data_IF_027511526506
#
_entry.id   IF_027511526506
#
_cell.length_a   1.000
_cell.length_b   1.000
_cell.length_c   1.000
_cell.angle_alpha   90.00
_cell.angle_beta   90.00
_cell.angle_gamma   90.00
#
_symmetry.space_group_name_H-M   'P 1'
#
loop_
_entity.id
_entity.type
_entity.pdbx_description
1 polymer ?
#
# COMPACT_ATOMS: atom_id res chain seq x y z
N UNK A 1 -7.53 -8.49 -19.65
CA UNK A 1 -8.62 -9.59 -19.43
C UNK A 1 -10.40 -9.39 -19.46
N UNK A 2 -10.99 -10.47 -19.41
CA UNK A 2 -12.53 -10.73 -19.65
C UNK A 2 -13.22 -11.36 -18.48
N UNK A 3 -14.32 -10.72 -18.11
CA UNK A 3 -14.88 -11.81 -17.27
C UNK A 3 -16.63 -11.85 -17.94
N UNK A 4 -16.71 -13.05 -18.25
CA UNK A 4 -17.82 -13.61 -19.05
C UNK A 4 -17.97 -12.61 -20.28
N UNK A 5 -17.40 -12.89 -21.28
CA UNK A 5 -16.88 -11.99 -21.97
C UNK A 5 -16.72 -10.62 -22.68
N UNK A 6 -17.59 -9.98 -20.99
CA UNK A 6 -17.06 -8.29 -20.52
C UNK A 6 -15.96 -7.71 -20.74
N UNK A 7 -15.63 -6.44 -21.09
CA UNK A 7 -14.02 -5.96 -20.39
C UNK A 7 -14.41 -5.94 -19.22
N UNK A 8 -13.15 -6.41 -18.16
CA UNK A 8 -13.11 -6.02 -17.04
C UNK A 8 -12.19 -4.51 -16.95
N UNK A 9 -12.48 -4.16 -15.54
CA UNK A 9 -11.62 -2.96 -14.96
C UNK A 9 -10.95 -3.36 -13.47
N UNK A 10 -9.58 -2.75 -13.13
CA UNK A 10 -9.37 -3.59 -11.94
C UNK A 10 -8.75 -1.97 -11.55
N UNK A 11 -9.62 -1.95 -10.25
CA UNK A 11 -9.28 -0.66 -9.41
C UNK A 11 -8.39 -1.41 -8.02
N UNK A 12 -7.55 -0.24 -8.23
CA UNK A 12 -6.44 -0.37 -7.00
C UNK A 12 -6.31 0.68 -5.51
N UNK A 13 -5.55 0.13 -4.08
CA UNK A 13 -5.79 1.35 -3.63
C UNK A 13 -4.38 2.44 -3.89
N UNK A 14 -4.26 3.40 -3.54
CA UNK A 14 -3.02 4.53 -3.98
C UNK A 14 -2.52 4.45 -2.63
N UNK A 15 -1.35 3.41 -2.39
CA UNK A 15 -0.31 4.09 -1.64
C UNK A 15 -0.64 3.31 -0.41
N UNK A 16 -1.33 2.08 0.02
CA UNK A 16 -2.28 1.76 1.06
C UNK A 16 -1.64 1.78 2.17
N UNK A 17 -0.47 1.43 2.82
CA UNK A 17 -0.55 0.85 4.13
C UNK A 17 0.46 2.53 4.78
N UNK A 18 0.86 3.05 3.83
CA UNK A 18 1.16 4.53 3.96
C UNK A 18 0.29 5.52 4.68
N UNK A 19 -0.65 5.61 3.75
CA UNK A 19 -2.26 5.79 3.93
C UNK A 19 -3.11 5.39 5.06
N UNK A 20 -2.67 4.20 5.10
CA UNK A 20 -3.16 3.45 6.69
C UNK A 20 -2.73 4.46 7.86
N UNK A 21 -1.27 4.06 7.88
CA UNK A 21 -0.67 4.46 8.97
C UNK A 21 -0.99 6.17 9.59
N UNK A 22 -1.30 7.11 8.53
CA UNK A 22 -1.69 8.39 8.67
C UNK A 22 -3.31 8.44 8.87
N UNK A 23 -3.79 7.43 8.69
CA UNK A 23 -5.59 7.71 8.94
C UNK A 23 -5.38 7.09 10.45
N UNK A 24 -4.53 5.62 10.87
CA UNK A 24 -4.55 5.42 12.15
C UNK A 24 -3.99 6.50 13.33
N UNK A 25 -3.15 7.70 12.73
CA UNK A 25 -2.73 8.93 13.43
C UNK A 25 -4.00 10.13 13.13
N UNK A 26 -4.72 9.61 12.60
CA UNK A 26 -5.88 10.49 13.03
C UNK A 26 -5.80 11.68 12.03
N UNK A 27 -5.01 11.65 10.96
CA UNK A 27 -4.48 12.76 9.86
C UNK A 27 -5.25 11.95 8.64
N UNK A 28 -6.10 12.87 7.89
CA UNK A 28 -6.70 12.48 6.62
C UNK A 28 -5.84 13.08 5.20
N UNK A 29 -4.86 11.98 5.41
CA UNK A 29 -3.62 11.74 4.08
C UNK A 29 -4.44 11.63 2.89
N UNK A 30 -4.21 13.14 2.29
CA UNK A 30 -4.67 12.58 0.86
C UNK A 30 -3.88 12.90 -0.61
N UNK A 31 -2.63 13.19 -0.15
CA UNK A 31 -1.64 13.54 -0.88
C UNK A 31 -0.98 12.10 -1.30
N UNK A 32 0.15 12.55 -2.66
CA UNK A 32 0.48 11.39 -2.83
C UNK A 32 1.78 11.32 -1.91
N UNK A 33 2.33 9.69 -1.42
CA UNK A 33 3.21 10.32 -0.31
C UNK A 33 4.79 9.89 -0.97
N UNK A 34 4.99 9.68 -1.93
CA UNK A 34 5.73 9.96 -3.55
C UNK A 34 6.23 11.01 -3.85
N UNK A 35 5.51 11.79 -4.03
CA UNK A 35 5.27 12.94 -4.51
C UNK A 35 6.90 13.93 -5.01
N UNK A 36 7.53 14.19 -5.60
CA UNK A 36 8.58 14.61 -5.54
C UNK A 36 9.89 14.12 -5.62
N UNK A 37 9.64 12.16 -5.27
CA UNK A 37 10.64 11.27 -5.26
C UNK A 37 11.25 10.81 -7.06
N UNK A 38 12.20 11.01 -7.59
CA UNK A 38 12.38 10.77 -8.63
C UNK A 38 12.49 9.04 -8.79
N UNK A 39 13.12 8.15 -7.78
CA UNK A 39 12.99 7.15 -8.21
C UNK A 39 12.13 6.19 -7.07
N UNK A 40 10.16 6.37 -7.50
CA UNK A 40 9.73 5.88 -7.00
C UNK A 40 9.31 4.91 -6.45
N UNK A 41 10.14 4.14 -7.30
CA UNK A 41 10.18 2.55 -7.24
C UNK A 41 11.02 2.08 -6.08
N UNK A 42 12.10 2.39 -5.96
CA UNK A 42 12.63 2.36 -5.52
C UNK A 42 12.55 2.77 -3.61
N UNK A 43 12.10 3.69 -3.88
CA UNK A 43 11.40 4.23 -2.17
C UNK A 43 10.23 3.56 -2.06
N UNK A 44 9.11 3.29 -2.74
CA UNK A 44 8.05 2.29 -2.38
C UNK A 44 8.43 1.25 -1.62
N UNK A 45 9.69 0.58 -2.16
CA UNK A 45 10.64 -0.73 -1.87
C UNK A 45 10.94 -0.56 -0.20
N UNK A 46 11.86 0.35 -0.38
CA UNK A 46 12.35 0.83 1.03
C UNK A 46 11.47 1.17 2.42
N UNK A 47 10.03 1.65 1.85
CA UNK A 47 9.14 2.15 2.71
C UNK A 47 8.74 0.08 3.09
N UNK A 48 8.45 -0.52 2.01
CA UNK A 48 7.71 -1.54 2.81
C UNK A 48 9.05 -2.83 3.36
N UNK A 49 9.81 -2.30 3.44
CA UNK A 49 11.11 -3.33 4.22
C UNK A 49 10.80 -2.20 5.27
N UNK A 50 10.80 -1.04 5.82
CA UNK A 50 11.09 -0.46 7.17
C UNK A 50 9.95 -0.34 7.90
N UNK A 51 8.57 -0.94 7.48
CA UNK A 51 7.49 -0.90 8.35
C UNK A 51 6.89 -2.45 8.67
N UNK A 52 7.75 -3.34 8.00
CA UNK A 52 7.84 -4.52 8.06
C UNK A 52 8.99 -5.08 8.82
N UNK A 53 10.35 -4.55 8.93
CA UNK A 53 11.30 -4.90 9.84
C UNK A 53 11.28 -4.41 11.44
N UNK A 54 11.69 -5.40 12.35
CA UNK A 54 11.74 -5.60 13.39
C UNK A 54 12.82 -4.84 14.14
N UNK A 55 14.04 -4.56 13.43
CA UNK A 55 15.66 -4.58 13.62
C UNK A 55 15.95 -3.42 12.08
N UNK A 56 16.54 -2.39 12.69
CA UNK A 56 17.26 -1.99 11.86
C UNK A 56 18.32 -2.66 10.74
N UNK A 57 19.55 -3.03 11.45
CA UNK A 57 20.41 -3.61 10.92
C UNK A 57 19.73 -4.69 9.69
N UNK A 58 18.97 -5.65 10.03
CA UNK A 58 18.13 -6.61 9.41
C UNK A 58 17.00 -6.13 8.15
N UNK A 59 16.68 -4.16 8.25
CA UNK A 59 16.50 -3.68 7.65
C UNK A 59 17.04 -3.09 6.55
N UNK A 60 18.14 -2.58 7.08
CA UNK A 60 19.39 -2.37 5.87
C UNK A 60 19.97 -3.71 5.04
N UNK A 61 20.10 -4.42 5.78
CA UNK A 61 20.55 -5.34 4.37
C UNK A 61 19.50 -5.93 3.77
N UNK A 62 18.09 -5.96 4.29
CA UNK A 62 17.04 -5.98 3.47
C UNK A 62 17.01 -5.53 2.08
N UNK A 63 16.95 -4.07 2.79
CA UNK A 63 17.01 -3.03 1.36
C UNK A 63 18.13 -3.00 0.34
N UNK A 64 19.14 -3.19 1.05
CA UNK A 64 20.15 -3.78 -0.26
C UNK A 64 20.00 -4.48 -0.82
N UNK A 65 19.32 -5.63 -0.49
CA UNK A 65 19.33 -7.05 -0.94
C UNK A 65 18.56 -6.81 -2.70
N UNK A 66 17.24 -6.09 -2.04
CA UNK A 66 16.22 -5.92 -3.20
C UNK A 66 16.53 -4.63 -4.24
N UNK A 67 17.43 -3.91 -3.38
CA UNK A 67 17.81 -2.82 -4.29
C UNK A 67 18.62 -3.36 -5.68
N UNK A 68 19.76 -4.72 -4.79
CA UNK A 68 20.14 -4.77 -5.73
C UNK A 68 19.71 -5.86 -6.91
N UNK A 69 18.63 -6.67 -6.57
CA UNK A 69 17.47 -7.18 -7.43
C UNK A 69 16.98 -6.94 -8.48
N UNK A 70 16.79 -5.34 -7.97
CA UNK A 70 15.58 -4.98 -8.83
C UNK A 70 17.27 -3.92 -10.30
N UNK A 71 17.99 -4.35 -9.85
CA UNK A 71 19.13 -3.36 -10.64
C UNK A 71 19.60 -1.74 -10.40
N UNK A 72 19.47 -1.46 -8.91
CA UNK A 72 20.60 -0.57 -8.79
C UNK A 72 21.75 -0.84 -8.29
N UNK A 73 22.60 0.60 -8.01
CA UNK A 73 23.74 -0.05 -7.89
C UNK A 73 24.68 -0.93 -7.39
N UNK A 74 25.37 -1.79 -7.40
CA UNK A 74 26.26 -2.48 -7.03
C UNK A 74 27.00 -1.84 -5.76
N UNK A 75 27.00 -2.31 -5.06
CA UNK A 75 28.14 -1.93 -3.45
C UNK A 75 27.30 -0.66 -2.95
N UNK A 76 26.01 -0.50 -2.62
CA UNK A 76 25.27 0.14 -1.29
C UNK A 76 26.01 0.35 -0.18
N UNK A 77 26.61 1.19 0.38
CA UNK A 77 27.37 1.16 1.58
C UNK A 77 25.89 1.87 3.00
N UNK A 78 25.73 1.48 4.01
CA UNK A 78 25.71 1.89 4.94
C UNK A 78 24.50 2.83 5.20
N UNK A 79 26.18 3.75 4.66
CA UNK A 79 25.59 5.61 4.51
C UNK A 79 24.66 5.70 3.54
N UNK A 80 24.61 5.06 2.23
CA UNK A 80 23.56 5.35 1.06
C UNK A 80 21.98 5.01 1.76
N UNK A 81 22.06 3.85 2.18
CA UNK A 81 21.21 2.98 2.92
C UNK A 81 20.16 3.92 3.85
N UNK A 82 21.20 4.48 4.94
CA UNK A 82 20.90 5.17 6.43
C UNK A 82 20.17 6.82 5.54
N UNK A 83 21.08 6.96 4.17
CA UNK A 83 20.48 8.45 4.09
C UNK A 83 18.69 8.54 3.38
N UNK A 84 18.66 7.05 2.92
CA UNK A 84 17.45 6.83 2.23
C UNK A 84 15.96 6.69 3.10
N UNK A 85 16.36 6.11 4.59
CA UNK A 85 16.10 6.38 5.82
C UNK A 85 15.63 7.49 6.33
N UNK A 86 16.54 8.80 6.35
CA UNK A 86 16.31 9.90 6.75
C UNK A 86 15.97 10.87 5.65
N UNK A 87 15.72 10.38 4.35
CA UNK A 87 14.77 11.15 3.35
C UNK A 87 13.71 10.98 3.49
N UNK A 88 13.28 9.52 4.22
CA UNK A 88 12.12 8.58 4.76
C UNK A 88 11.39 9.64 5.80
N UNK A 89 12.34 9.77 7.00
CA UNK A 89 11.84 10.03 8.22
C UNK A 89 11.22 12.00 8.01
N UNK A 90 12.09 12.51 7.02
CA UNK A 90 12.34 13.65 6.35
C UNK A 90 10.69 13.98 5.86
N UNK A 91 10.01 13.32 5.28
CA UNK A 91 9.53 13.47 4.07
C UNK A 91 7.85 12.79 4.75
N UNK A 92 7.85 11.73 5.81
CA UNK A 92 6.76 11.49 6.42
C UNK A 92 7.61 11.96 7.80
N UNK A 93 7.31 12.63 8.83
CA UNK A 93 7.60 12.81 10.25
C UNK A 93 6.19 11.98 11.42
N UNK A 94 5.05 12.66 10.69
CA UNK A 94 4.06 11.86 11.25
C UNK A 94 4.13 10.61 11.74
N UNK A 95 4.44 9.52 10.45
CA UNK A 95 4.34 8.08 10.73
C UNK A 95 5.63 7.43 10.84
N UNK A 96 7.05 8.21 10.93
CA UNK A 96 8.14 8.01 11.43
C UNK A 96 8.06 7.13 12.67
N UNK A 97 7.26 7.15 13.57
CA UNK A 97 7.54 6.23 14.72
C UNK A 97 6.65 4.84 14.27
N UNK A 98 6.63 4.72 12.87
CA UNK A 98 6.12 3.09 12.68
C UNK A 98 7.34 2.25 12.02
N UNK A 99 8.53 3.28 11.87
CA UNK A 99 9.54 2.43 11.19
C UNK A 99 9.93 1.39 12.51
N UNK A 100 10.74 0.20 11.56
CA UNK A 100 11.17 -0.89 11.97
C UNK A 100 9.95 -1.30 13.34
N UNK A 101 8.75 -1.07 13.35
CA UNK A 101 8.17 -1.64 14.30
C UNK A 101 7.92 -3.12 14.07
N UNK A 102 7.73 -3.67 12.67
CA UNK A 102 6.91 -4.52 12.24
C UNK A 102 5.33 -4.28 12.22
N UNK A 103 4.67 -3.13 11.84
CA UNK A 103 3.60 -3.14 12.02
C UNK A 103 2.71 -3.15 10.58
N UNK A 104 3.94 -3.52 9.60
CA UNK A 104 3.15 -4.04 8.46
C UNK A 104 2.15 -5.56 8.46
N UNK A 105 2.78 -6.51 9.20
CA UNK A 105 1.40 -7.42 9.82
C UNK A 105 0.00 -7.00 10.56
N UNK A 106 0.13 -5.74 10.72
CA UNK A 106 -1.57 -5.20 11.56
C UNK A 106 -1.94 -4.88 10.16
N UNK A 107 -1.03 -4.29 9.33
CA UNK A 107 -1.84 -3.57 8.27
C UNK A 107 -2.30 -4.42 7.24
N UNK A 108 -1.48 -5.55 6.80
CA UNK A 108 -2.12 -6.70 6.17
C UNK A 108 -2.74 -7.54 6.61
N UNK A 109 -2.99 -7.37 8.01
CA UNK A 109 -4.31 -7.81 8.63
C UNK A 109 -5.99 -7.28 8.29
N UNK A 110 -5.08 -5.74 8.55
CA UNK A 110 -6.78 -4.81 8.35
C UNK A 110 -6.86 -4.51 6.64
N UNK A 111 -5.75 -4.82 5.95
CA UNK A 111 -6.57 -4.74 4.26
C UNK A 111 -7.32 -6.28 3.97
N UNK A 112 -6.58 -7.34 4.23
CA UNK A 112 -7.40 -8.51 4.71
C UNK A 112 -9.13 -8.34 4.95
N UNK A 113 -9.29 -7.62 5.89
CA UNK A 113 -10.72 -7.49 6.26
C UNK A 113 -11.34 -6.66 5.75
N UNK A 114 -10.57 -5.85 4.51
CA UNK A 114 -11.35 -4.45 4.10
C UNK A 114 -11.85 -5.44 2.85
N UNK A 115 -10.86 -6.26 1.78
CA UNK A 115 -10.86 -7.07 1.07
C UNK A 115 -12.27 -8.02 1.15
N UNK A 116 -12.19 -9.05 2.33
CA UNK A 116 -13.10 -9.96 2.88
C UNK A 116 -14.14 -9.25 2.95
N UNK A 117 -14.95 -7.40 3.28
CA UNK A 117 -16.06 -6.72 3.63
C UNK A 117 -16.26 -6.71 1.84
N UNK A 118 -15.39 -6.13 1.06
CA UNK A 118 -15.71 -5.66 -0.47
C UNK A 118 -15.89 -7.24 -1.38
N UNK A 119 -15.26 -7.98 -0.98
CA UNK A 119 -15.53 -9.65 -1.64
C UNK A 119 -17.01 -10.00 -1.10
N UNK A 120 -17.16 -9.59 -0.30
CA UNK A 120 -18.67 -10.14 0.54
C UNK A 120 -19.57 -9.58 0.07
N UNK A 121 -19.72 -8.35 0.09
CA UNK A 121 -20.74 -7.09 -0.84
C UNK A 121 -20.80 -7.64 -2.09
N UNK A 122 -20.35 -7.55 -2.96
CA UNK A 122 -20.16 -7.82 -4.65
C UNK A 122 -20.90 -8.82 -4.53
N UNK A 123 -20.38 -10.06 -3.81
CA UNK A 123 -21.10 -11.47 -4.22
C UNK A 123 -22.66 -11.48 -3.37
N UNK A 124 -23.11 -10.93 -2.38
CA UNK A 124 -24.42 -10.75 -2.28
C UNK A 124 -24.98 -9.88 -3.17
N UNK A 125 -24.55 -8.86 -4.31
CA UNK A 125 -25.17 -8.27 -5.21
C UNK A 125 -24.90 -9.04 -6.55
N UNK A 126 -24.10 -10.38 -6.81
CA UNK A 126 -24.29 -11.07 -7.65
C UNK A 126 -23.20 -10.91 -8.52
N UNK A 127 -22.50 -9.85 -7.90
CA UNK A 127 -21.12 -9.49 -8.94
C UNK A 127 -20.26 -10.06 -8.80
N UNK A 128 -19.42 -10.92 -9.90
CA UNK A 128 -18.13 -11.23 -9.67
C UNK A 128 -16.98 -10.86 -9.92
N UNK A 129 -16.04 -10.91 -9.17
CA UNK A 129 -15.02 -9.79 -8.87
C UNK A 129 -13.63 -10.97 -8.28
N UNK A 130 -12.51 -10.28 -8.33
CA UNK A 130 -11.84 -11.24 -8.28
C UNK A 130 -10.81 -10.13 -7.65
N UNK A 131 -10.37 -10.81 -6.40
CA UNK A 131 -8.92 -10.03 -6.03
C UNK A 131 -7.14 -10.23 -6.01
N UNK A 132 -6.78 -9.00 -6.61
CA UNK A 132 -5.50 -9.21 -6.29
C UNK A 132 -4.24 -8.46 -5.63
N UNK A 133 -3.92 -9.28 -4.82
CA UNK A 133 -3.14 -8.45 -3.35
C UNK A 133 -4.13 -7.12 -3.02
N UNK A 134 -4.30 -5.45 -2.62
CA UNK A 134 -4.83 -4.61 -2.81
C UNK A 134 -6.09 -4.38 -3.43
N UNK A 135 -5.83 -4.92 -4.93
CA UNK A 135 -6.82 -4.72 -5.89
C UNK A 135 -7.76 -5.59 -6.09
N UNK A 136 -8.80 -5.27 -7.07
CA UNK A 136 -9.95 -5.90 -6.99
C UNK A 136 -10.31 -5.52 -8.77
N UNK A 137 -10.53 -6.77 -9.58
CA UNK A 137 -11.07 -6.76 -10.63
C UNK A 137 -12.29 -6.92 -10.66
N UNK A 138 -13.25 -6.29 -11.65
CA UNK A 138 -15.02 -6.51 -12.20
C UNK A 138 -15.03 -6.47 -13.41
N UNK A 139 -16.09 -6.99 -13.71
CA UNK A 139 -16.52 -6.31 -15.12
C UNK A 139 -16.39 -4.88 -15.29
N UNK A 140 -16.10 -4.17 -16.30
CA UNK A 140 -16.32 -2.89 -16.29
C UNK A 140 -17.58 -2.23 -16.00
N UNK A 141 -18.92 -2.28 -16.23
CA UNK A 141 -19.79 -1.85 -15.82
C UNK A 141 -20.50 -1.79 -14.60
N UNK A 142 -19.47 -2.61 -13.51
CA UNK A 142 -19.50 -2.20 -12.09
C UNK A 142 -18.17 -1.66 -11.71
N UNK A 143 -18.04 -0.81 -12.35
CA UNK A 143 -16.54 0.29 -12.16
C UNK A 143 -16.55 1.04 -10.64
N UNK A 144 -17.93 1.68 -10.89
CA UNK A 144 -18.34 2.71 -9.83
C UNK A 144 -19.07 2.10 -8.62
N UNK A 145 -19.52 0.72 -8.85
CA UNK A 145 -19.84 0.02 -7.38
C UNK A 145 -19.07 -0.22 -6.73
N UNK A 146 -17.63 -1.37 -7.40
CA UNK A 146 -16.44 -1.56 -6.54
C UNK A 146 -15.34 -0.44 -6.72
N UNK A 147 -16.05 0.68 -6.82
CA UNK A 147 -15.17 1.78 -6.01
C UNK A 147 -16.06 2.45 -5.11
N UNK A 148 -17.49 2.65 -4.88
CA UNK A 148 -18.03 2.60 -3.88
C UNK A 148 -17.59 1.42 -2.57
N UNK A 149 -17.88 0.56 -2.77
CA UNK A 149 -17.10 -0.75 -1.78
C UNK A 149 -16.01 -0.46 -1.08
N UNK A 150 -14.87 -0.43 -2.28
CA UNK A 150 -13.13 -0.20 -1.62
C UNK A 150 -13.75 1.15 -0.96
N UNK A 151 -13.84 2.50 -0.88
CA UNK A 151 -13.97 3.46 -0.06
C UNK A 151 -14.57 3.00 1.27
N UNK A 152 -16.07 2.30 1.13
CA UNK A 152 -17.19 2.16 2.11
C UNK A 152 -16.32 1.35 3.40
N UNK A 153 -15.71 -0.10 2.52
CA UNK A 153 -15.19 -0.99 3.29
C UNK A 153 -13.92 -0.42 4.23
N UNK A 154 -13.10 0.30 3.64
CA UNK A 154 -12.21 1.18 3.75
C UNK A 154 -12.24 2.18 5.02
N UNK A 155 -13.55 2.67 4.77
CA UNK A 155 -13.65 3.95 6.16
C UNK A 155 -14.42 3.05 6.84
N UNK A 156 -15.50 1.79 7.08
CA UNK A 156 -16.06 1.46 8.02
C UNK A 156 -14.51 0.99 8.57
N UNK A 157 -13.86 0.77 8.62
CA UNK A 157 -12.74 -0.17 8.87
C UNK A 157 -11.66 0.98 9.64
N UNK A 158 -11.39 1.95 8.96
CA UNK A 158 -10.02 2.60 9.03
C UNK A 158 -10.66 4.16 9.68
N UNK A 159 -11.94 4.67 9.62
CA UNK A 159 -12.61 6.14 10.01
C UNK A 159 -12.29 7.02 8.98
N UNK A 160 -11.58 6.85 7.99
CA UNK A 160 -10.88 7.57 7.22
C UNK A 160 -11.08 7.11 5.58
N UNK A 161 -11.51 8.45 4.31
CA UNK A 161 -11.56 7.74 3.06
C UNK A 161 -10.00 7.51 2.22
N UNK A 162 -10.17 6.57 1.21
CA UNK A 162 -8.93 6.21 0.84
C UNK A 162 -9.14 6.42 -0.57
N UNK A 163 -7.94 6.42 -1.52
CA UNK A 163 -7.89 6.90 -2.63
C UNK A 163 -7.33 5.91 -3.62
N UNK A 164 -8.68 5.46 -4.63
CA UNK A 164 -8.66 4.54 -5.33
C UNK A 164 -8.76 4.94 -7.09
N UNK A 165 -7.71 4.79 -7.66
CA UNK A 165 -7.72 4.76 -9.06
C UNK A 165 -8.06 3.47 -9.85
#
# INVERSE_FOLDING_TARGET
>A
MFINDNPTVELDYSALHIRMLYHLEGVDFRKDPYEGIEEREKFKTVQLILINAKDRKKAVCGIRKELMEMGYRTGLKDEDIEGLIETFVSLHPTISKFLHSGVGLKLQNIDSKIMDNILTNLTKMGIPALPVHDSVIVEKGYEEELKYQMVNCYKKVIGFEPVVH
#
